data_IF_016995894573
#
_entry.id   IF_016995894573
#
_cell.length_a   1.000
_cell.length_b   1.000
_cell.length_c   1.000
_cell.angle_alpha   90.00
_cell.angle_beta   90.00
_cell.angle_gamma   90.00
#
_symmetry.space_group_name_H-M   'P 1'
#
loop_
_entity.id
_entity.type
_entity.pdbx_description
1 polymer ?
#
# COMPACT_ATOMS: atom_id res chain seq x y z
N UNK A 1 17.61 20.01 67.60
CA UNK A 1 17.10 21.79 67.36
C UNK A 1 16.68 21.56 66.08
N UNK A 2 15.64 22.14 65.43
CA UNK A 2 14.50 22.55 64.51
C UNK A 2 15.57 23.00 62.95
N UNK A 3 15.00 23.24 61.97
CA UNK A 3 13.50 22.92 61.33
C UNK A 3 13.69 22.89 59.92
N UNK A 4 13.20 22.59 59.25
CA UNK A 4 12.05 22.79 58.26
C UNK A 4 12.32 23.46 57.26
N UNK A 5 12.26 23.34 55.76
CA UNK A 5 11.20 23.64 54.89
C UNK A 5 11.38 23.25 53.36
N UNK A 6 10.72 22.40 53.30
CA UNK A 6 10.62 22.07 51.70
C UNK A 6 9.13 22.57 50.87
N UNK A 7 9.73 23.18 49.81
CA UNK A 7 8.99 23.96 49.04
C UNK A 7 8.46 23.02 47.99
N UNK A 8 7.41 21.93 48.18
CA UNK A 8 6.71 21.02 47.29
C UNK A 8 5.03 22.12 46.90
N UNK A 9 5.62 22.39 45.53
CA UNK A 9 4.58 23.53 45.30
C UNK A 9 3.62 22.14 44.18
N UNK A 10 2.29 21.84 44.42
CA UNK A 10 1.69 21.12 44.14
C UNK A 10 0.17 22.27 43.49
N UNK A 11 -0.23 22.01 42.50
CA UNK A 11 -1.07 23.00 41.91
C UNK A 11 -1.87 21.78 41.99
N UNK A 12 -3.26 22.42 42.50
CA UNK A 12 -4.52 21.36 42.51
C UNK A 12 -5.24 21.70 41.31
N UNK A 13 -6.00 20.42 40.76
CA UNK A 13 -6.60 20.07 39.45
C UNK A 13 -7.91 21.43 39.56
N UNK A 14 -7.97 21.95 38.50
CA UNK A 14 -9.79 22.63 38.17
C UNK A 14 -10.11 21.75 37.17
N UNK A 15 -11.02 21.34 37.38
CA UNK A 15 -12.27 20.07 36.97
C UNK A 15 -12.96 20.76 36.03
N UNK A 16 -12.51 20.43 34.33
CA UNK A 16 -13.14 20.34 33.48
C UNK A 16 -14.50 19.76 32.73
N UNK A 17 -15.81 20.14 33.38
CA UNK A 17 -16.77 19.25 33.65
C UNK A 17 -17.20 19.16 32.09
N UNK A 18 -17.79 18.26 31.49
CA UNK A 18 -18.73 18.03 30.63
C UNK A 18 -19.96 18.96 30.76
N UNK A 19 -19.91 19.65 29.45
CA UNK A 19 -20.84 20.28 28.58
C UNK A 19 -21.33 19.22 27.39
N UNK A 20 -22.22 18.85 27.74
CA UNK A 20 -22.92 18.00 26.66
C UNK A 20 -23.44 18.89 25.45
N UNK A 21 -22.70 18.00 24.17
CA UNK A 21 -23.24 18.68 23.13
C UNK A 21 -24.91 18.63 22.85
N UNK A 22 -25.72 19.52 22.76
CA UNK A 22 -27.08 18.98 22.01
C UNK A 22 -27.02 18.55 20.66
N UNK A 23 -27.99 17.12 20.56
CA UNK A 23 -28.26 16.27 19.34
C UNK A 23 -28.93 17.24 18.37
N UNK A 24 -28.36 17.91 17.84
CA UNK A 24 -29.77 18.29 16.85
C UNK A 24 -29.66 17.12 15.52
N UNK A 25 -30.87 16.57 15.68
CA UNK A 25 -31.21 16.04 15.19
C UNK A 25 -32.08 16.76 13.85
N UNK A 26 -31.86 17.31 12.76
CA UNK A 26 -31.90 17.84 11.56
C UNK A 26 -32.56 16.74 10.43
N UNK A 27 -33.21 16.48 10.60
CA UNK A 27 -33.71 15.21 9.43
C UNK A 27 -33.93 16.14 8.11
N UNK A 28 -33.14 16.06 6.94
CA UNK A 28 -33.81 16.65 6.06
C UNK A 28 -34.15 15.44 4.95
N UNK A 29 -35.68 16.31 4.52
CA UNK A 29 -36.78 15.48 3.82
C UNK A 29 -36.85 14.70 2.43
N UNK A 30 -37.37 13.37 2.67
CA UNK A 30 -37.41 12.41 1.50
C UNK A 30 -37.35 14.04 -0.05
N UNK A 31 -36.01 12.99 -1.02
CA UNK A 31 -36.17 13.40 -2.11
C UNK A 31 -35.72 11.96 -2.69
N UNK A 32 -36.26 11.32 -3.54
CA UNK A 32 -36.58 10.60 -5.06
C UNK A 32 -34.94 10.60 -5.64
N UNK A 33 -34.98 9.52 -5.84
CA UNK A 33 -34.54 8.59 -7.08
C UNK A 33 -33.52 9.15 -7.94
N UNK A 34 -32.30 9.05 -7.84
CA UNK A 34 -31.81 8.95 -8.97
C UNK A 34 -30.46 7.65 -8.91
N UNK A 35 -31.10 6.79 -9.25
CA UNK A 35 -30.35 4.86 -9.58
C UNK A 35 -29.45 5.25 -10.55
N UNK A 36 -28.36 5.91 -9.77
CA UNK A 36 -27.02 5.77 -10.18
C UNK A 36 -26.30 4.33 -10.45
N UNK A 37 -26.85 3.70 -11.84
CA UNK A 37 -26.12 2.20 -11.51
C UNK A 37 -24.53 2.45 -11.67
N UNK A 38 -24.36 1.98 -9.98
CA UNK A 38 -22.91 1.61 -10.24
C UNK A 38 -22.01 1.05 -11.12
N UNK A 39 -21.03 1.73 -12.10
CA UNK A 39 -20.39 1.29 -13.13
C UNK A 39 -18.93 1.14 -12.22
N UNK A 40 -18.61 -0.42 -12.41
CA UNK A 40 -17.91 -1.20 -12.00
C UNK A 40 -16.65 -0.74 -12.37
N UNK A 41 -16.11 -0.18 -11.60
CA UNK A 41 -13.97 0.73 -11.88
C UNK A 41 -13.96 -0.56 -12.12
N UNK A 42 -13.21 -1.10 -13.59
CA UNK A 42 -13.03 -1.71 -14.09
C UNK A 42 -11.46 -1.27 -13.63
N UNK A 43 -10.78 -2.13 -12.97
CA UNK A 43 -9.57 -2.22 -12.40
C UNK A 43 -8.93 -2.38 -13.66
N UNK A 44 -7.86 -1.39 -14.24
CA UNK A 44 -7.28 -1.56 -15.57
C UNK A 44 -6.01 -2.07 -14.51
N UNK A 45 -5.28 -3.36 -14.30
CA UNK A 45 -4.19 -3.85 -14.30
C UNK A 45 -3.28 -3.86 -15.47
N UNK A 46 -2.56 -3.08 -15.57
CA UNK A 46 -1.50 -2.93 -16.62
C UNK A 46 -0.89 -4.11 -16.35
N UNK A 47 -1.01 -5.20 -16.29
CA UNK A 47 0.13 -6.15 -16.42
C UNK A 47 0.90 -5.90 -18.03
N UNK A 48 2.05 -5.61 -16.99
CA UNK A 48 3.08 -5.06 -17.97
C UNK A 48 3.89 -6.67 -18.76
N UNK A 49 3.39 -6.52 -20.03
CA UNK A 49 3.84 -7.75 -20.97
C UNK A 49 4.94 -7.06 -21.73
N UNK A 50 6.29 -7.91 -20.66
CA UNK A 50 7.38 -7.58 -21.70
C UNK A 50 7.23 -8.00 -23.04
N UNK A 51 7.51 -7.20 -23.89
CA UNK A 51 7.34 -7.22 -25.41
C UNK A 51 8.56 -7.63 -25.91
N UNK A 52 9.23 -8.79 -26.20
CA UNK A 52 10.60 -8.69 -26.71
C UNK A 52 10.84 -8.02 -27.55
N UNK A 53 12.52 -8.20 -27.54
CA UNK A 53 12.85 -6.67 -28.54
C UNK A 53 13.12 -7.18 -30.13
N UNK A 54 12.86 -6.07 -30.92
CA UNK A 54 13.06 -6.61 -32.65
C UNK A 54 14.44 -6.18 -32.54
N UNK A 55 14.47 -7.28 -33.30
CA UNK A 55 15.95 -7.29 -33.97
C UNK A 55 16.26 -6.39 -35.30
N UNK A 56 17.23 -5.46 -35.14
CA UNK A 56 17.69 -5.35 -36.24
C UNK A 56 17.05 -4.52 -37.41
N UNK A 57 16.89 -3.12 -37.48
CA UNK A 57 16.50 -1.60 -38.05
C UNK A 57 18.16 -1.72 -38.25
N UNK A 58 18.23 -1.41 -40.13
CA UNK A 58 19.30 -0.48 -40.71
C UNK A 58 20.07 0.37 -40.53
N UNK A 59 20.91 0.86 -39.62
CA UNK A 59 21.42 2.54 -39.44
C UNK A 59 20.96 3.10 -40.82
N UNK A 60 19.95 3.94 -41.10
CA UNK A 60 20.13 4.95 -41.51
C UNK A 60 20.72 6.43 -41.01
N UNK A 61 21.58 6.90 -41.23
CA UNK A 61 22.71 7.87 -40.65
C UNK A 61 22.17 9.02 -41.77
N UNK A 62 20.97 9.58 -40.58
CA UNK A 62 20.46 11.05 -40.83
C UNK A 62 20.89 11.74 -39.25
N UNK A 63 22.18 11.94 -39.45
CA UNK A 63 22.64 12.93 -38.15
C UNK A 63 22.26 14.27 -38.71
N UNK A 64 21.14 14.54 -38.14
CA UNK A 64 20.38 16.13 -37.97
C UNK A 64 20.71 16.52 -36.64
N UNK A 65 22.03 17.53 -36.26
CA UNK A 65 22.25 18.09 -35.03
C UNK A 65 21.40 18.82 -34.84
N UNK A 66 20.39 18.07 -34.04
CA UNK A 66 18.94 18.62 -33.35
C UNK A 66 20.23 18.67 -31.85
N UNK A 67 20.54 20.11 -31.84
CA UNK A 67 21.06 20.52 -30.70
C UNK A 67 20.12 20.81 -29.83
N UNK A 68 19.75 19.87 -28.87
CA UNK A 68 19.05 19.50 -27.85
C UNK A 68 18.66 21.43 -26.97
N UNK A 69 18.23 22.22 -27.16
CA UNK A 69 18.23 23.45 -26.57
C UNK A 69 19.11 23.70 -25.35
N UNK A 70 19.92 24.25 -25.32
CA UNK A 70 21.19 24.36 -24.66
C UNK A 70 20.35 25.07 -23.04
N UNK A 71 19.53 24.22 -22.06
CA UNK A 71 18.98 24.65 -20.77
C UNK A 71 19.74 25.65 -20.29
N UNK A 72 19.39 26.71 -20.23
CA UNK A 72 19.91 28.32 -20.14
C UNK A 72 20.57 28.23 -18.83
N UNK A 73 22.17 28.35 -18.58
CA UNK A 73 22.98 28.47 -17.85
C UNK A 73 22.05 28.99 -16.62
N UNK A 74 21.92 28.32 -15.72
CA UNK A 74 20.96 28.55 -14.62
C UNK A 74 21.98 29.55 -13.82
N UNK A 75 21.63 30.73 -13.36
CA UNK A 75 22.26 31.48 -12.67
C UNK A 75 23.40 30.56 -11.67
N UNK A 76 24.64 30.35 -11.12
CA UNK A 76 24.92 30.18 -10.03
C UNK A 76 23.96 30.03 -9.49
N UNK A 77 23.35 29.20 -8.78
CA UNK A 77 22.27 28.92 -7.55
C UNK A 77 23.41 29.31 -6.63
N UNK A 78 22.65 30.59 -5.68
CA UNK A 78 23.73 30.95 -4.18
C UNK A 78 23.98 29.70 -3.32
N UNK A 79 25.02 29.19 -3.29
CA UNK A 79 24.90 28.12 -2.60
C UNK A 79 24.56 28.36 -1.36
N UNK A 80 23.02 27.82 -0.58
CA UNK A 80 22.73 28.20 0.38
C UNK A 80 23.68 27.82 1.95
N UNK A 81 23.85 28.96 2.30
CA UNK A 81 24.86 28.10 3.72
C UNK A 81 24.39 27.19 4.20
N UNK A 82 25.25 26.54 4.30
CA UNK A 82 25.03 24.97 5.52
C UNK A 82 24.61 25.13 6.59
N UNK A 83 23.47 24.55 7.15
CA UNK A 83 22.72 24.63 8.30
C UNK A 83 23.44 23.73 9.25
N UNK A 84 23.69 24.29 10.21
CA UNK A 84 24.19 23.53 11.63
C UNK A 84 23.21 22.17 11.97
N UNK A 85 24.41 21.50 12.52
CA UNK A 85 23.78 20.08 12.83
C UNK A 85 22.39 20.33 13.97
N UNK A 86 22.16 21.13 14.98
CA UNK A 86 21.34 21.60 15.52
C UNK A 86 20.01 21.69 15.29
N UNK A 87 20.00 22.60 13.90
CA UNK A 87 18.93 23.07 13.05
C UNK A 87 18.48 21.89 12.60
N UNK A 88 19.09 21.32 11.82
CA UNK A 88 19.03 20.02 10.73
C UNK A 88 18.36 19.25 12.25
N UNK A 89 18.50 18.67 13.00
CA UNK A 89 17.88 17.94 14.05
C UNK A 89 16.28 18.37 14.52
N UNK A 90 16.33 19.88 14.57
CA UNK A 90 15.15 20.25 15.31
C UNK A 90 13.77 20.67 13.94
N UNK A 91 14.77 20.82 12.85
CA UNK A 91 14.00 20.80 11.45
C UNK A 91 13.01 19.17 11.33
N UNK A 92 13.92 18.24 11.08
CA UNK A 92 13.91 16.79 10.76
C UNK A 92 13.74 16.26 11.52
N UNK A 93 14.43 16.45 12.94
CA UNK A 93 14.67 15.07 13.86
C UNK A 93 15.59 14.46 13.82
N UNK A 94 16.02 13.34 15.10
CA UNK A 94 17.03 12.75 15.65
C UNK A 94 17.03 11.67 14.15
N UNK A 95 16.46 11.15 13.35
CA UNK A 95 16.66 9.83 12.49
C UNK A 95 17.18 10.54 11.12
N UNK A 96 17.26 11.65 11.31
CA UNK A 96 18.03 11.66 9.55
C UNK A 96 19.71 12.66 9.94
N UNK A 97 20.21 11.86 8.94
CA UNK A 97 21.60 12.71 9.10
C UNK A 97 22.09 13.81 8.29
N UNK A 98 22.91 15.02 9.28
CA UNK A 98 23.11 16.33 8.74
C UNK A 98 23.43 16.49 7.15
N UNK A 99 23.92 15.86 6.68
CA UNK A 99 24.33 15.77 4.98
C UNK A 99 22.85 15.50 4.24
N UNK A 100 22.10 14.52 4.37
CA UNK A 100 21.19 15.00 3.81
C UNK A 100 20.13 15.62 4.41
N UNK A 101 19.75 16.19 5.33
CA UNK A 101 18.98 17.50 5.58
C UNK A 101 19.34 18.63 4.76
N UNK A 102 20.59 18.33 4.91
CA UNK A 102 21.22 20.27 4.07
C UNK A 102 20.85 19.64 2.51
N UNK A 103 20.96 18.70 2.43
CA UNK A 103 20.83 18.26 0.74
C UNK A 103 19.55 18.62 0.27
N UNK A 104 18.26 18.09 1.29
CA UNK A 104 17.27 18.06 1.30
C UNK A 104 16.38 19.57 1.42
N UNK A 105 17.16 20.97 2.16
CA UNK A 105 16.61 22.11 2.20
C UNK A 105 17.75 22.57 1.06
N UNK A 106 18.84 22.31 0.73
CA UNK A 106 19.17 22.64 -0.72
C UNK A 106 18.10 22.33 -1.75
N UNK A 107 17.53 20.83 -2.19
CA UNK A 107 16.76 21.22 -3.23
C UNK A 107 15.51 21.83 -2.98
N UNK A 108 14.64 21.87 -1.77
CA UNK A 108 13.24 22.75 -1.91
C UNK A 108 14.26 24.16 -2.12
N UNK A 109 15.12 24.21 -1.54
CA UNK A 109 15.46 26.09 -1.71
C UNK A 109 15.68 26.04 -3.22
N UNK A 110 15.87 25.54 -4.58
CA UNK A 110 16.07 25.42 -5.27
C UNK A 110 15.05 25.36 -6.33
N UNK A 111 14.08 25.04 -5.52
CA UNK A 111 12.67 24.66 -6.23
C UNK A 111 12.07 25.94 -6.15
N UNK A 112 11.99 26.47 -5.04
CA UNK A 112 11.49 27.88 -4.80
C UNK A 112 11.82 28.95 -5.47
N UNK A 113 12.89 28.84 -5.81
CA UNK A 113 13.86 29.88 -6.78
C UNK A 113 13.29 29.65 -8.01
N UNK A 114 13.08 28.44 -8.63
CA UNK A 114 12.82 27.97 -9.96
C UNK A 114 11.39 27.45 -10.33
N UNK A 115 10.72 28.46 -9.14
CA UNK A 115 9.21 28.48 -9.42
C UNK A 115 8.62 26.84 -9.64
N UNK A 116 9.44 25.78 -9.15
CA UNK A 116 8.99 23.93 -9.94
C UNK A 116 8.54 23.40 -8.54
N UNK A 117 8.59 24.25 -7.70
CA UNK A 117 7.44 23.89 -6.63
C UNK A 117 6.38 23.28 -6.19
N UNK A 118 5.69 23.71 -7.04
CA UNK A 118 4.17 23.59 -7.54
C UNK A 118 3.54 22.12 -8.10
N UNK A 119 4.65 21.76 -9.26
CA UNK A 119 4.78 20.83 -9.86
C UNK A 119 5.34 19.53 -9.08
N UNK A 120 6.34 19.58 -8.57
CA UNK A 120 7.23 18.80 -8.26
C UNK A 120 6.94 18.41 -6.66
N UNK A 121 6.01 19.17 -6.14
CA UNK A 121 5.55 19.30 -4.63
C UNK A 121 6.92 18.94 -3.78
N UNK A 122 6.56 18.34 -2.78
CA UNK A 122 7.58 18.68 -1.04
C UNK A 122 8.41 16.95 -1.25
N UNK A 123 7.64 15.73 -2.35
CA UNK A 123 8.64 14.96 -2.20
C UNK A 123 9.96 15.03 -3.12
N UNK A 124 10.73 14.12 -2.71
CA UNK A 124 12.05 14.40 -2.96
C UNK A 124 12.80 12.85 -3.09
N UNK A 125 12.82 12.27 -4.77
CA UNK A 125 12.68 10.96 -4.91
C UNK A 125 14.02 10.22 -4.83
N UNK A 126 14.79 10.74 -4.57
CA UNK A 126 16.78 10.40 -3.27
C UNK A 126 16.37 10.74 -2.66
N UNK A 127 15.42 10.77 -1.79
CA UNK A 127 15.79 10.79 -0.04
C UNK A 127 14.22 10.47 0.31
N UNK A 128 13.61 9.38 0.14
CA UNK A 128 12.31 8.93 0.64
C UNK A 128 11.86 8.66 1.94
N UNK A 129 12.99 8.73 2.87
CA UNK A 129 12.84 8.57 3.96
C UNK A 129 12.42 10.11 4.57
N UNK A 130 12.07 11.17 4.03
CA UNK A 130 11.79 12.36 4.83
C UNK A 130 10.42 12.22 4.16
N UNK A 131 9.16 12.57 5.43
CA UNK A 131 7.99 12.57 5.35
C UNK A 131 7.47 14.17 4.80
N UNK A 132 6.22 14.23 4.69
CA UNK A 132 5.74 15.21 3.96
C UNK A 132 5.47 16.42 4.98
N UNK A 133 5.18 16.06 6.24
CA UNK A 133 5.41 16.87 7.84
C UNK A 133 7.14 17.44 8.03
N UNK A 134 8.00 16.73 7.52
CA UNK A 134 9.55 17.26 7.72
C UNK A 134 9.60 18.38 6.60
N UNK A 135 9.44 17.98 5.30
CA UNK A 135 9.33 18.29 4.16
C UNK A 135 8.73 19.88 4.40
N UNK A 136 7.70 20.48 5.36
CA UNK A 136 6.81 21.56 4.89
C UNK A 136 7.40 21.84 6.08
N UNK A 137 8.09 21.76 7.69
CA UNK A 137 9.01 22.19 8.29
C UNK A 137 10.27 23.07 8.00
N UNK A 138 10.84 22.29 7.01
CA UNK A 138 12.36 22.87 6.00
C UNK A 138 11.89 23.45 5.23
N UNK A 139 10.58 23.51 4.78
CA UNK A 139 9.73 24.95 3.64
C UNK A 139 9.78 26.08 4.38
N UNK A 140 9.24 25.88 5.50
CA UNK A 140 8.77 26.95 6.47
C UNK A 140 9.97 27.65 7.18
N UNK A 141 11.33 27.10 7.55
CA UNK A 141 12.00 27.52 7.77
C UNK A 141 12.71 28.01 6.74
N UNK A 142 13.00 27.79 5.72
CA UNK A 142 13.69 28.27 4.59
C UNK A 142 12.87 29.53 4.43
N UNK A 143 11.69 29.81 4.15
CA UNK A 143 10.56 31.04 4.21
C UNK A 143 11.31 31.54 5.27
N UNK A 144 11.07 31.56 6.31
CA UNK A 144 11.92 32.56 7.50
C UNK A 144 13.19 33.10 7.11
N UNK A 145 14.31 32.24 7.16
CA UNK A 145 15.61 32.59 7.12
C UNK A 145 15.95 32.78 5.37
N UNK A 146 15.44 32.71 4.37
CA UNK A 146 15.66 33.58 2.81
C UNK A 146 14.41 33.07 2.20
N UNK A 147 13.59 34.50 2.30
CA UNK A 147 12.41 35.64 1.85
C UNK A 147 13.05 35.76 0.59
N UNK A 148 11.89 34.72 -0.55
CA UNK A 148 11.80 34.82 -1.58
C UNK A 148 10.61 35.25 -2.69
N UNK A 149 10.06 35.35 -3.24
CA UNK A 149 8.86 35.55 -4.14
C UNK A 149 8.75 34.67 -4.97
N UNK A 150 8.11 33.48 -4.23
CA UNK A 150 8.18 32.14 -4.66
C UNK A 150 6.92 32.09 -5.74
N UNK A 151 6.25 33.42 -5.63
CA UNK A 151 4.57 33.86 -6.29
C UNK A 151 5.17 34.04 -7.64
N UNK A 152 5.91 35.13 -7.57
CA UNK A 152 6.81 35.53 -9.24
C UNK A 152 7.45 34.21 -9.54
N UNK A 153 8.31 33.71 -9.11
CA UNK A 153 8.90 32.37 -9.63
C UNK A 153 7.77 31.48 -10.15
N UNK A 154 7.00 31.80 -9.28
CA UNK A 154 5.98 30.46 -10.14
C UNK A 154 5.29 30.46 -11.32
N UNK A 155 4.38 31.75 -10.99
CA UNK A 155 4.28 33.18 -12.09
C UNK A 155 4.64 32.61 -13.78
N UNK A 156 6.21 33.11 -13.45
CA UNK A 156 7.41 33.17 -14.59
C UNK A 156 7.88 31.31 -14.91
N UNK A 157 8.03 30.24 -14.18
CA UNK A 157 7.87 29.27 -14.65
C UNK A 157 6.33 28.65 -15.35
N UNK A 158 5.37 29.07 -15.21
CA UNK A 158 3.99 28.32 -15.55
C UNK A 158 4.30 29.17 -16.95
N UNK A 159 4.60 30.36 -17.18
CA UNK A 159 4.16 30.82 -18.39
C UNK A 159 5.05 30.62 -19.45
N UNK A 160 6.68 30.29 -18.82
CA UNK A 160 7.98 29.18 -19.58
C UNK A 160 7.51 28.13 -19.91
N UNK A 161 6.44 27.14 -19.28
CA UNK A 161 5.80 25.91 -19.33
C UNK A 161 5.10 26.05 -20.54
N UNK A 162 3.87 26.53 -20.63
CA UNK A 162 3.08 26.93 -21.50
C UNK A 162 3.30 27.42 -22.61
N UNK A 163 4.55 28.37 -22.75
CA UNK A 163 5.17 28.02 -24.06
C UNK A 163 5.70 27.20 -24.65
N UNK A 164 6.71 26.30 -24.03
CA UNK A 164 7.14 25.05 -24.35
C UNK A 164 6.18 23.90 -24.61
N UNK A 165 4.78 23.86 -23.61
CA UNK A 165 3.71 23.12 -24.18
C UNK A 165 3.36 23.15 -25.52
N UNK A 166 2.92 24.35 -25.76
CA UNK A 166 2.60 25.26 -27.13
C UNK A 166 3.27 25.20 -27.98
N UNK A 167 4.67 25.32 -28.38
CA UNK A 167 5.52 24.68 -28.80
C UNK A 167 5.84 23.20 -29.20
N UNK A 168 5.13 22.31 -28.61
CA UNK A 168 5.27 20.96 -28.82
C UNK A 168 3.89 20.72 -29.79
N UNK A 169 3.05 21.26 -29.02
CA UNK A 169 2.10 21.15 -29.64
C UNK A 169 1.69 21.41 -30.96
N UNK A 170 2.55 22.94 -31.29
CA UNK A 170 2.76 23.05 -32.82
C UNK A 170 3.38 22.42 -33.89
N UNK A 171 4.33 21.98 -33.22
CA UNK A 171 5.54 20.49 -33.95
C UNK A 171 4.38 19.48 -33.93
N UNK A 172 3.63 18.82 -33.10
CA UNK A 172 2.85 17.57 -33.43
C UNK A 172 1.85 18.17 -34.27
N UNK A 173 1.13 19.66 -34.35
CA UNK A 173 0.48 19.98 -35.30
C UNK A 173 1.10 19.81 -36.90
N UNK A 174 2.38 20.06 -37.06
CA UNK A 174 2.78 20.11 -37.85
C UNK A 174 3.21 19.09 -38.66
N UNK A 175 3.67 17.86 -37.93
CA UNK A 175 3.69 16.45 -38.02
C UNK A 175 2.21 15.59 -38.16
N UNK A 176 1.41 16.03 -37.21
CA UNK A 176 0.13 15.22 -38.28
C UNK A 176 -0.80 15.16 -39.40
N UNK A 177 0.05 16.50 -40.04
CA UNK A 177 -0.49 16.54 -41.29
C UNK A 177 -2.24 17.46 -41.04
N UNK A 178 -2.95 17.82 -39.75
CA UNK A 178 -4.06 18.47 -39.55
C UNK A 178 -3.67 19.53 -40.05
N UNK A 179 -3.15 20.62 -39.76
CA UNK A 179 -2.34 21.92 -40.56
C UNK A 179 -1.97 21.47 -41.98
N UNK A 180 -2.84 21.43 -42.96
CA UNK A 180 -2.56 21.98 -44.47
C UNK A 180 -1.72 22.74 -44.90
N UNK A 181 -0.19 22.39 -45.14
CA UNK A 181 0.26 23.69 -45.35
C UNK A 181 0.04 24.20 -46.71
N UNK A 182 -0.55 25.46 -46.65
CA UNK A 182 -1.30 26.25 -47.87
C UNK A 182 -0.18 26.35 -49.22
N UNK A 183 0.24 25.49 -49.69
CA UNK A 183 1.58 25.40 -50.46
C UNK A 183 0.93 24.79 -51.34
N UNK A 184 0.44 26.44 -52.31
CA UNK A 184 0.19 26.72 -53.54
C UNK A 184 -0.37 25.48 -54.13
N UNK A 185 -1.19 25.15 -54.54
CA UNK A 185 -1.58 23.97 -55.56
C UNK A 185 -1.09 24.56 -57.05
N UNK A 186 0.05 24.04 -57.45
CA UNK A 186 0.24 24.11 -58.95
C UNK A 186 -0.55 23.90 -59.81
N UNK A 187 -1.05 24.35 -60.84
CA UNK A 187 -2.17 23.95 -61.54
C UNK A 187 -1.67 22.71 -62.56
N UNK A 188 -1.88 21.64 -61.76
CA UNK A 188 -1.41 19.89 -62.55
C UNK A 188 -2.22 19.99 -64.02
N UNK A 189 -1.90 19.36 -65.09
CA UNK A 189 -3.20 18.99 -65.99
C UNK A 189 -4.25 18.39 -65.52
N UNK A 190 -5.49 18.80 -65.67
CA UNK A 190 -6.13 17.86 -65.26
C UNK A 190 -6.34 16.54 -65.71
N UNK A 191 -5.49 16.21 -67.09
CA UNK A 191 -5.17 14.55 -67.19
C UNK A 191 -4.43 13.81 -66.15
N UNK A 192 -3.94 14.36 -65.61
CA UNK A 192 -2.90 13.99 -64.85
C UNK A 192 -3.30 13.75 -63.00
N UNK A 193 -4.48 15.27 -63.05
CA UNK A 193 -5.29 14.88 -62.05
C UNK A 193 -6.16 13.75 -61.89
N UNK A 194 -6.69 13.63 -62.86
CA UNK A 194 -7.48 12.60 -62.97
C UNK A 194 -7.38 10.97 -62.78
N UNK A 195 -5.67 10.58 -63.28
CA UNK A 195 -5.05 9.40 -63.07
C UNK A 195 -4.65 9.40 -61.73
N UNK A 196 -4.16 10.81 -61.21
CA UNK A 196 -3.61 10.73 -59.47
C UNK A 196 -4.91 10.39 -58.85
N UNK A 197 -6.29 11.31 -58.88
CA UNK A 197 -7.19 10.48 -58.49
C UNK A 197 -7.77 8.60 -58.14
N UNK A 198 -7.65 8.44 -59.88
CA UNK A 198 -7.99 7.29 -59.85
C UNK A 198 -6.99 6.06 -59.17
N UNK A 199 -5.93 6.58 -59.36
CA UNK A 199 -4.78 5.78 -58.43
C UNK A 199 -5.01 6.01 -56.76
N UNK A 200 -5.71 7.35 -56.41
CA UNK A 200 -6.06 7.09 -55.13
C UNK A 200 -7.26 6.62 -54.76
N UNK A 201 -7.98 6.16 -55.50
CA UNK A 201 -9.58 5.77 -55.48
C UNK A 201 -9.32 4.45 -55.14
N UNK A 202 -8.30 3.90 -56.09
CA UNK A 202 -8.22 2.63 -55.83
C UNK A 202 -7.12 1.70 -54.60
N UNK A 203 -6.23 2.80 -54.51
CA UNK A 203 -4.96 2.96 -52.93
C UNK A 203 -6.14 2.66 -51.88
N UNK A 204 -7.19 3.72 -51.82
CA UNK A 204 -8.40 3.73 -50.93
C UNK A 204 -9.29 2.39 -50.70
N UNK A 205 -9.66 1.45 -51.63
CA UNK A 205 -9.93 0.46 -51.87
C UNK A 205 -9.66 -0.63 -51.70
N UNK A 206 -8.12 -0.77 -51.56
CA UNK A 206 -7.24 -1.28 -51.04
C UNK A 206 -7.14 -1.58 -49.59
N UNK A 207 -6.75 -0.61 -49.20
CA UNK A 207 -6.52 0.13 -47.77
C UNK A 207 -7.60 -0.55 -46.79
N UNK A 208 -9.12 0.16 -47.53
CA UNK A 208 -10.22 -0.75 -47.16
C UNK A 208 -10.33 -2.30 -46.87
N UNK A 209 -10.06 -3.04 -47.77
CA UNK A 209 -9.99 -4.43 -47.89
C UNK A 209 -8.65 -5.30 -46.67
N UNK A 210 -7.70 -4.20 -46.32
CA UNK A 210 -6.64 -4.16 -45.68
C UNK A 210 -6.72 -4.21 -44.18
N UNK A 211 -7.96 -2.87 -44.22
CA UNK A 211 -8.08 -2.81 -42.66
C UNK A 211 -9.05 -3.92 -42.32
N UNK A 212 -10.32 -4.32 -43.47
CA UNK A 212 -11.13 -4.94 -42.94
C UNK A 212 -10.52 -6.34 -42.41
N UNK A 213 -9.62 -6.85 -43.29
CA UNK A 213 -8.81 -8.15 -43.05
C UNK A 213 -7.82 -8.13 -41.91
N UNK A 214 -7.84 -6.80 -41.44
CA UNK A 214 -6.13 -6.80 -40.42
C UNK A 214 -7.55 -6.75 -39.14
N UNK A 215 -8.54 -6.03 -39.14
CA UNK A 215 -9.60 -5.89 -38.22
C UNK A 215 -10.50 -7.63 -37.69
N UNK A 216 -10.85 -8.24 -39.02
CA UNK A 216 -11.17 -9.82 -38.76
C UNK A 216 -9.96 -10.49 -38.04
N UNK A 217 -8.64 -10.36 -38.16
CA UNK A 217 -7.55 -11.10 -37.58
C UNK A 217 -7.45 -10.60 -36.25
N UNK A 218 -7.66 -9.18 -36.43
CA UNK A 218 -7.53 -8.88 -34.50
C UNK A 218 -8.86 -9.55 -33.38
N UNK A 219 -9.74 -9.48 -34.09
CA UNK A 219 -11.18 -10.26 -33.80
C UNK A 219 -10.49 -11.97 -33.59
N UNK A 220 -10.44 -12.61 -34.37
CA UNK A 220 -10.12 -13.21 -34.11
C UNK A 220 -8.87 -13.96 -33.07
N UNK A 221 -7.77 -12.95 -33.03
CA UNK A 221 -7.01 -13.23 -31.98
C UNK A 221 -7.35 -12.83 -30.61
N UNK A 222 -8.18 -11.69 -30.45
CA UNK A 222 -9.03 -11.78 -29.31
C UNK A 222 -9.69 -12.89 -28.56
N UNK A 223 -10.75 -13.53 -29.64
CA UNK A 223 -11.55 -14.30 -29.24
C UNK A 223 -11.08 -16.05 -28.73
N UNK A 224 -9.33 -15.91 -29.10
CA UNK A 224 -8.63 -16.97 -29.07
C UNK A 224 -8.21 -16.78 -27.55
N UNK A 225 -7.85 -15.23 -27.27
CA UNK A 225 -7.20 -15.07 -26.55
C UNK A 225 -8.33 -15.19 -24.89
N UNK A 226 -9.54 -14.53 -25.13
CA UNK A 226 -10.93 -14.99 -24.35
C UNK A 226 -10.94 -16.62 -23.61
N UNK A 227 -10.77 -17.34 -24.58
CA UNK A 227 -11.19 -18.28 -24.43
C UNK A 227 -10.08 -19.07 -23.63
N UNK A 228 -8.87 -18.81 -23.64
CA UNK A 228 -7.58 -19.08 -22.66
C UNK A 228 -7.54 -18.66 -21.12
N UNK A 229 -8.46 -17.40 -20.91
CA UNK A 229 -8.56 -16.58 -19.87
C UNK A 229 -9.95 -17.23 -19.51
N UNK A 230 -11.01 -17.62 -20.08
CA UNK A 230 -11.81 -18.32 -19.38
C UNK A 230 -11.60 -20.15 -18.54
N UNK A 231 -10.70 -20.39 -19.28
CA UNK A 231 -10.33 -21.82 -18.69
C UNK A 231 -8.69 -21.52 -17.82
N UNK A 232 -8.65 -20.60 -17.42
CA UNK A 232 -7.81 -19.93 -16.33
C UNK A 232 -8.27 -19.80 -15.26
N UNK A 233 -9.83 -18.66 -15.21
CA UNK A 233 -10.80 -18.30 -14.51
C UNK A 233 -11.26 -19.54 -14.09
N UNK A 234 -11.90 -20.51 -14.89
CA UNK A 234 -12.70 -21.83 -14.01
C UNK A 234 -11.79 -22.61 -13.96
N UNK A 235 -10.12 -22.52 -13.88
CA UNK A 235 -9.33 -23.53 -13.11
C UNK A 235 -9.11 -22.80 -11.78
N UNK A 236 -8.87 -21.68 -11.94
CA UNK A 236 -8.57 -20.89 -10.43
C UNK A 236 -9.71 -20.83 -9.37
N UNK A 237 -11.47 -21.11 -9.84
CA UNK A 237 -12.63 -21.07 -9.17
C UNK A 237 -12.12 -22.56 -8.55
N UNK A 238 -11.57 -23.52 -9.57
CA UNK A 238 -12.03 -25.13 -8.89
C UNK A 238 -10.72 -24.81 -7.85
N UNK A 239 -9.75 -24.65 -7.73
CA UNK A 239 -8.60 -24.44 -6.73
C UNK A 239 -9.01 -23.30 -5.54
N UNK A 240 -9.88 -22.74 -5.76
CA UNK A 240 -10.57 -21.46 -4.72
C UNK A 240 -11.69 -22.44 -4.01
N UNK A 241 -12.94 -23.84 -4.52
CA UNK A 241 -13.47 -24.60 -3.90
C UNK A 241 -12.63 -25.26 -3.55
N UNK A 242 -12.18 -26.18 -3.76
CA UNK A 242 -10.55 -26.95 -3.24
C UNK A 242 -9.79 -26.19 -1.70
N UNK A 243 -9.59 -25.50 -1.58
CA UNK A 243 -8.88 -24.46 -0.84
C UNK A 243 -9.96 -24.18 0.42
N UNK A 244 -11.27 -23.68 0.10
CA UNK A 244 -12.18 -23.82 0.71
C UNK A 244 -12.76 -24.85 1.45
N UNK A 245 -12.79 -25.84 1.16
CA UNK A 245 -13.06 -27.11 0.93
C UNK A 245 -12.29 -27.98 2.26
N UNK A 246 -10.90 -28.10 2.12
CA UNK A 246 -9.59 -28.06 2.87
C UNK A 246 -9.47 -27.36 4.16
N UNK A 247 -9.97 -25.58 3.94
CA UNK A 247 -10.35 -24.86 5.06
C UNK A 247 -11.24 -25.82 6.33
N UNK A 248 -12.32 -26.06 5.54
CA UNK A 248 -13.63 -26.62 6.44
C UNK A 248 -13.25 -27.41 7.31
N UNK A 249 -12.65 -28.61 6.25
CA UNK A 249 -11.71 -29.86 6.92
C UNK A 249 -11.22 -29.82 7.79
N UNK A 250 -10.08 -29.14 8.05
CA UNK A 250 -9.16 -28.68 9.44
C UNK A 250 -9.74 -27.72 10.46
N UNK A 251 -10.36 -27.00 10.07
CA UNK A 251 -11.80 -26.00 11.40
C UNK A 251 -12.80 -27.33 12.04
N UNK A 252 -13.62 -28.64 11.39
CA UNK A 252 -13.92 -29.59 11.81
C UNK A 252 -12.54 -30.40 12.84
N UNK A 253 -12.13 -30.37 12.09
CA UNK A 253 -10.22 -31.37 12.89
C UNK A 253 -10.68 -30.60 14.15
N UNK A 254 -10.48 -29.16 14.20
CA UNK A 254 -9.54 -28.40 15.60
C UNK A 254 -11.12 -28.49 16.47
N UNK A 255 -11.83 -28.15 16.06
CA UNK A 255 -13.29 -28.29 16.56
C UNK A 255 -13.22 -29.83 17.45
N UNK A 256 -12.82 -30.67 16.84
CA UNK A 256 -13.14 -31.85 17.82
C UNK A 256 -11.74 -32.15 18.63
N UNK A 257 -11.03 -31.33 18.36
CA UNK A 257 -9.98 -31.26 19.25
C UNK A 257 -10.47 -30.98 20.44
N UNK A 258 -11.07 -29.12 20.14
CA UNK A 258 -11.46 -28.61 21.32
C UNK A 258 -12.33 -29.27 22.00
N UNK A 259 -13.44 -29.99 21.69
CA UNK A 259 -14.27 -30.60 22.52
C UNK A 259 -13.93 -31.98 23.04
N UNK A 260 -13.13 -32.62 22.49
CA UNK A 260 -12.36 -33.32 23.36
C UNK A 260 -11.45 -33.51 24.96
N UNK A 261 -10.67 -31.75 24.62
CA UNK A 261 -10.27 -31.32 25.70
C UNK A 261 -11.16 -30.72 26.48
N UNK A 262 -12.23 -30.48 26.57
CA UNK A 262 -13.38 -29.80 27.06
C UNK A 262 -14.07 -31.06 27.83
N UNK A 263 -14.18 -31.82 27.02
CA UNK A 263 -14.44 -33.56 27.74
C UNK A 263 -13.44 -33.95 28.81
N UNK A 264 -12.47 -33.73 28.43
CA UNK A 264 -11.27 -34.24 29.36
C UNK A 264 -11.23 -33.40 30.38
N UNK A 265 -11.20 -31.98 30.85
CA UNK A 265 -11.72 -30.80 31.37
C UNK A 265 -12.67 -31.44 32.54
N UNK A 266 -13.57 -31.51 31.75
CA UNK A 266 -14.95 -32.22 32.99
C UNK A 266 -14.71 -33.17 33.57
N UNK A 267 -14.11 -34.27 32.78
CA UNK A 267 -13.81 -35.21 33.92
C UNK A 267 -12.90 -35.20 34.76
N UNK A 268 -11.77 -34.66 34.90
CA UNK A 268 -11.20 -34.07 35.47
C UNK A 268 -11.83 -33.27 36.64
N UNK A 269 -12.38 -32.54 36.73
CA UNK A 269 -13.73 -31.83 37.69
C UNK A 269 -14.39 -32.71 38.02
N UNK A 270 -14.94 -33.99 37.61
CA UNK A 270 -16.01 -34.50 38.42
C UNK A 270 -14.78 -35.66 39.52
N UNK A 271 -13.52 -35.35 38.87
CA UNK A 271 -12.65 -36.40 39.78
C UNK A 271 -12.57 -35.65 41.28
N UNK A 272 -12.31 -33.90 40.86
CA UNK A 272 -11.89 -33.12 41.96
C UNK A 272 -12.95 -33.23 42.63
N UNK A 273 -14.12 -32.91 42.23
CA UNK A 273 -15.75 -33.04 43.01
C UNK A 273 -16.09 -34.32 43.69
N UNK A 274 -15.08 -35.65 43.66
CA UNK A 274 -15.21 -37.18 44.38
C UNK A 274 -14.21 -37.13 45.32
N UNK A 275 -12.65 -36.35 45.03
CA UNK A 275 -12.12 -36.34 46.18
C UNK A 275 -12.29 -35.47 47.42
N UNK A 276 -12.82 -33.91 46.83
CA UNK A 276 -13.13 -32.86 47.96
C UNK A 276 -14.61 -33.85 48.67
N UNK A 277 -15.55 -34.61 48.35
CA UNK A 277 -16.52 -35.65 48.98
C UNK A 277 -15.93 -36.37 50.01
N UNK A 278 -14.58 -37.22 49.90
CA UNK A 278 -14.27 -37.54 50.41
C UNK A 278 -13.36 -36.92 51.28
N UNK A 279 -12.60 -35.76 50.93
CA UNK A 279 -12.28 -34.99 52.06
C UNK A 279 -13.16 -34.60 52.84
N UNK A 280 -14.47 -34.10 52.79
CA UNK A 280 -15.56 -33.78 53.57
C UNK A 280 -15.78 -34.59 54.47
N UNK A 281 -15.93 -36.09 53.57
CA UNK A 281 -16.49 -37.34 54.99
C UNK A 281 -15.11 -37.94 56.10
N UNK A 282 -14.36 -37.55 55.34
CA UNK A 282 -12.87 -37.99 56.16
C UNK A 282 -12.99 -37.06 57.29
N UNK A 283 -13.16 -35.86 57.09
CA UNK A 283 -13.41 -34.45 57.97
C UNK A 283 -14.83 -34.83 58.95
N UNK A 284 -15.75 -35.19 58.23
CA UNK A 284 -16.97 -35.79 59.35
C UNK A 284 -16.56 -36.66 60.23
N UNK A 285 -16.03 -37.79 59.79
CA UNK A 285 -15.60 -38.93 60.71
C UNK A 285 -14.48 -38.71 61.55
N UNK A 286 -13.79 -37.64 61.51
CA UNK A 286 -12.55 -37.62 62.55
C UNK A 286 -13.46 -36.87 63.91
N UNK A 287 -13.12 -37.78 64.70
CA UNK A 287 -13.89 -37.55 66.13
C UNK A 287 -12.33 -36.90 67.33
N UNK A 288 -12.11 -35.24 67.20
CA UNK A 288 -11.53 -34.92 68.22
C UNK A 288 -11.02 -35.08 69.36
N UNK A 289 -12.08 -35.48 70.11
CA UNK A 289 -12.44 -36.21 71.55
C UNK A 289 -11.47 -37.77 71.66
N UNK A 290 -12.20 -38.60 70.38
CA UNK A 290 -11.59 -40.20 70.65
C UNK A 290 -9.62 -39.50 70.60
N UNK A 291 -9.54 -38.77 69.91
CA UNK A 291 -7.85 -38.42 69.92
C UNK A 291 -7.36 -38.02 71.16
N UNK A 292 -8.27 -37.83 72.06
CA UNK A 292 -7.41 -36.98 73.68
C UNK A 292 -7.93 -38.24 74.67
N UNK A 293 -8.36 -39.16 74.72
CA UNK A 293 -8.67 -39.98 75.27
C UNK A 293 -7.55 -40.93 75.02
N UNK A 294 -6.71 -41.11 74.21
CA UNK A 294 -5.24 -41.98 73.94
C UNK A 294 -4.31 -41.59 73.38
N UNK A 295 -3.63 -40.61 73.78
CA UNK A 295 -2.35 -40.31 73.21
C UNK A 295 -1.64 -41.20 72.49
N UNK A 296 -1.24 -42.22 72.94
CA UNK A 296 -0.37 -43.75 72.53
C UNK A 296 -1.04 -44.10 71.59
N UNK A 297 -2.01 -43.94 71.22
CA UNK A 297 -2.73 -44.45 69.85
C UNK A 297 -2.94 -43.85 68.35
N UNK A 298 -2.04 -43.21 68.57
CA UNK A 298 -1.25 -42.27 66.90
C UNK A 298 -0.66 -43.46 66.65
N UNK A 299 -1.43 -44.29 65.81
CA UNK A 299 -1.31 -45.19 64.70
C UNK A 299 -1.01 -44.62 63.98
N UNK A 300 0.27 -44.87 63.48
CA UNK A 300 1.17 -44.78 62.24
C UNK A 300 -0.59 -45.40 60.87
N UNK A 301 -0.86 -44.37 59.92
CA UNK A 301 -1.60 -44.39 59.14
C UNK A 301 -0.98 -46.23 58.89
N UNK A 302 -1.83 -47.19 58.34
CA UNK A 302 -1.43 -48.48 57.54
C UNK A 302 -0.68 -48.41 56.05
N UNK A 303 0.18 -48.11 55.85
CA UNK A 303 0.89 -47.94 54.70
C UNK A 303 0.19 -48.46 54.06
N UNK A 304 -0.79 -48.48 53.31
CA UNK A 304 -1.23 -49.28 52.05
C UNK A 304 0.06 -49.87 51.43
N UNK A 305 -0.18 -51.37 51.36
CA UNK A 305 1.16 -52.23 50.82
C UNK A 305 0.80 -51.91 49.17
N UNK A 306 1.65 -50.76 48.44
CA UNK A 306 1.60 -50.28 47.43
C UNK A 306 2.68 -51.84 46.67
N UNK A 307 1.22 -52.62 45.80
CA UNK A 307 1.70 -53.55 45.47
C UNK A 307 1.77 -53.56 44.01
N UNK A 308 2.92 -52.64 44.07
CA UNK A 308 3.75 -52.45 42.66
C UNK A 308 3.71 -53.54 41.65
N UNK A 309 2.33 -53.87 40.99
CA UNK A 309 2.55 -54.23 39.97
C UNK A 309 2.83 -53.91 39.16
N UNK A 310 4.18 -53.75 38.34
CA UNK A 310 4.53 -53.28 37.18
C UNK A 310 4.15 -53.91 36.27
N UNK A 311 3.35 -53.56 35.64
CA UNK A 311 2.49 -54.21 34.10
C UNK A 311 3.36 -53.20 33.27
N UNK A 312 4.54 -54.51 32.52
CA UNK A 312 5.25 -53.98 31.78
C UNK A 312 4.88 -53.09 30.33
N UNK A 313 5.28 -52.14 29.86
CA UNK A 313 4.30 -51.61 28.74
C UNK A 313 4.89 -52.63 27.31
N UNK A 314 3.89 -52.72 26.77
CA UNK A 314 3.70 -53.10 25.61
C UNK A 314 5.09 -52.70 24.50
N UNK A 315 6.30 -53.45 24.40
CA UNK A 315 6.85 -52.93 23.31
C UNK A 315 6.14 -53.04 22.01
N UNK A 316 5.90 -52.25 21.13
CA UNK A 316 5.41 -52.41 20.07
C UNK A 316 5.54 -51.53 19.41
N UNK A 317 6.50 -51.48 18.15
CA UNK A 317 7.51 -50.45 17.66
C UNK A 317 7.02 -50.66 16.12
N UNK A 318 6.18 -49.22 16.00
CA UNK A 318 5.86 -49.62 14.60
C UNK A 318 7.27 -49.45 13.55
N UNK A 319 7.16 -50.50 12.51
CA UNK A 319 8.01 -50.86 11.58
C UNK A 319 7.83 -49.70 10.42
N UNK A 320 9.18 -48.76 9.81
CA UNK A 320 8.65 -47.98 8.86
C UNK A 320 9.34 -48.50 7.73
N UNK A 321 8.51 -48.66 7.07
CA UNK A 321 8.32 -49.22 5.34
C UNK A 321 8.45 -47.95 4.48
N UNK A 322 9.25 -47.99 4.04
CA UNK A 322 10.11 -47.30 2.81
C UNK A 322 8.66 -46.28 2.10
#
# INVERSE_FOLDING_TARGET
MNNVWAGIFRQPCVGFQNTLRPTCRILPPLAESLSWKRSAIRDFSLSRKQYAAPRNSTRSKTSRNLQAPRLRRTAPVAQTQRVPALEIRAIFGPSIDVRTGNAVIYELHKRRISGTLVDAGLHIPAYPEITEEQGNRALSWLRFHHPADEAAAAAEYALAEDDKLRAELEEKAANSWLYKNSVKENEDDPQEKAKRLAKKVEEWRENRKRRHIKGALIQYTNDTAMESVDKVDAEMTMKQDELEKAIRELEETHLAIINHQIALAERRDEKLATWDKLEQQATLDFDPEAVKQNPNRVCSPPIPALSLHTKSPPSSAPSCAP
#
